data_IF_566607857870
#
_entry.id   IF_566607857870
#
_cell.length_a   1.000
_cell.length_b   1.000
_cell.length_c   1.000
_cell.angle_alpha   90.00
_cell.angle_beta   90.00
_cell.angle_gamma   90.00
#
_symmetry.space_group_name_H-M   'P 1'
#
loop_
_entity.id
_entity.type
_entity.pdbx_description
1 polymer ?
#
# COMPACT_ATOMS: atom_id res chain seq x y z
N UNK A 1 7.95 4.99 -22.10
CA UNK A 1 7.60 5.43 -21.11
C UNK A 1 5.73 5.63 -21.19
N UNK A 2 5.54 4.67 -19.98
CA UNK A 2 4.39 4.08 -19.59
C UNK A 2 3.41 5.48 -18.44
N UNK A 3 2.73 6.70 -19.72
CA UNK A 3 2.23 7.89 -18.78
C UNK A 3 1.67 6.81 -17.05
N UNK A 4 1.70 8.25 -16.36
CA UNK A 4 0.98 7.83 -15.17
C UNK A 4 -0.72 7.72 -15.71
N UNK A 5 -1.17 7.10 -15.46
CA UNK A 5 -2.02 6.35 -15.98
C UNK A 5 -3.21 6.89 -14.61
N UNK A 6 -3.84 8.06 -14.75
CA UNK A 6 -5.06 8.39 -13.86
C UNK A 6 -6.19 7.81 -13.64
N UNK A 7 -7.35 7.71 -12.98
CA UNK A 7 -8.83 7.79 -13.20
C UNK A 7 -9.30 9.48 -13.66
N UNK A 8 -10.18 9.37 -14.33
CA UNK A 8 -11.06 10.60 -14.05
C UNK A 8 -11.98 10.58 -12.90
N UNK A 9 -11.35 12.07 -12.22
CA UNK A 9 -11.97 12.13 -11.21
C UNK A 9 -13.73 12.50 -11.99
N UNK A 10 -14.67 11.89 -10.67
CA UNK A 10 -16.08 12.11 -10.57
C UNK A 10 -16.32 12.01 -9.04
N UNK A 11 -17.12 12.61 -8.74
CA UNK A 11 -18.05 12.59 -7.35
C UNK A 11 -17.97 11.07 -6.72
N UNK A 12 -19.17 9.95 -7.56
CA UNK A 12 -18.48 8.97 -7.13
C UNK A 12 -17.03 7.92 -6.70
N UNK A 13 -16.40 8.42 -7.41
CA UNK A 13 -14.85 7.97 -7.48
C UNK A 13 -14.54 8.50 -6.09
N UNK A 14 -14.28 9.68 -5.94
CA UNK A 14 -14.25 10.53 -4.26
C UNK A 14 -14.80 9.98 -3.25
N UNK A 15 -15.93 9.87 -3.36
CA UNK A 15 -16.64 8.95 -2.80
C UNK A 15 -16.08 7.63 -1.87
N UNK A 16 -16.19 6.90 -2.68
CA UNK A 16 -15.44 5.50 -2.83
C UNK A 16 -13.92 5.62 -2.25
N UNK A 17 -13.24 6.58 -3.02
CA UNK A 17 -12.13 6.43 -2.15
C UNK A 17 -12.25 7.04 -1.00
N UNK A 18 -12.79 8.15 -0.38
CA UNK A 18 -12.53 8.27 1.27
C UNK A 18 -13.32 7.40 1.76
N UNK A 19 -14.05 5.85 1.54
CA UNK A 19 -14.58 5.14 2.25
C UNK A 19 -13.20 3.87 2.58
N UNK A 20 -12.63 4.15 1.45
CA UNK A 20 -11.52 3.15 1.01
C UNK A 20 -10.10 3.50 2.06
N UNK A 21 -10.10 5.03 1.98
CA UNK A 21 -9.42 5.75 2.98
C UNK A 21 -9.53 5.20 4.63
N UNK A 22 -11.02 5.88 4.27
CA UNK A 22 -11.70 5.31 6.28
C UNK A 22 -11.41 3.46 6.53
N UNK A 23 -11.41 3.08 5.75
CA UNK A 23 -10.84 1.79 5.78
C UNK A 23 -9.56 1.27 6.09
N UNK A 24 -8.61 1.65 5.14
CA UNK A 24 -7.40 1.73 5.40
C UNK A 24 -7.01 1.99 6.62
N UNK A 25 -7.43 3.17 7.36
CA UNK A 25 -7.50 3.76 8.72
C UNK A 25 -7.91 3.24 9.73
N UNK A 26 -9.03 2.07 9.34
CA UNK A 26 -9.11 0.93 10.73
C UNK A 26 -8.65 -0.70 10.65
N UNK A 27 -8.12 -0.54 9.37
CA UNK A 27 -7.48 -1.90 9.06
C UNK A 27 -6.01 -1.83 9.19
N UNK A 28 -5.44 -0.42 9.26
CA UNK A 28 -3.92 -0.37 9.65
C UNK A 28 -3.62 -0.10 11.06
N UNK A 29 -4.91 0.41 11.77
CA UNK A 29 -4.58 0.68 13.28
C UNK A 29 -5.22 -0.89 14.16
N UNK A 30 -6.03 -1.63 13.78
CA UNK A 30 -6.89 -2.27 14.47
C UNK A 30 -6.99 -3.89 13.63
N UNK A 31 -6.14 -3.59 12.66
CA UNK A 31 -5.41 -5.26 12.04
C UNK A 31 -4.30 -5.41 11.27
N UNK A 32 -3.58 -4.82 12.90
CA UNK A 32 -2.04 -4.97 12.86
C UNK A 32 -1.92 -6.07 14.15
N UNK A 33 -1.36 -6.99 13.45
CA UNK A 33 -0.33 -8.08 14.80
C UNK A 33 0.69 -8.21 14.91
N UNK A 34 1.73 -8.18 16.04
CA UNK A 34 3.32 -7.92 15.99
C UNK A 34 3.75 -7.10 17.27
N UNK A 35 4.77 -7.54 17.67
CA UNK A 35 5.81 -7.11 18.15
C UNK A 35 5.67 -5.19 17.99
N UNK A 36 6.22 -4.50 19.09
CA UNK A 36 6.56 -2.98 18.84
C UNK A 36 7.94 -2.77 17.54
N UNK A 37 8.80 -4.18 17.42
CA UNK A 37 9.69 -4.01 16.52
C UNK A 37 9.04 -4.60 14.97
N UNK A 38 8.48 -5.62 15.51
CA UNK A 38 7.85 -6.66 13.96
C UNK A 38 6.41 -6.50 13.99
N UNK A 39 6.04 -5.69 13.25
CA UNK A 39 4.13 -5.70 13.26
C UNK A 39 4.13 -6.45 11.70
N UNK A 40 2.83 -7.14 11.73
CA UNK A 40 2.29 -7.51 10.40
C UNK A 40 0.91 -6.76 10.30
N UNK A 41 0.59 -5.85 9.49
CA UNK A 41 -0.49 -4.85 9.29
C UNK A 41 -1.13 -5.39 7.79
N UNK A 42 -2.46 -5.58 7.78
CA UNK A 42 -3.06 -5.83 6.72
C UNK A 42 -3.81 -5.03 6.00
N UNK A 43 -3.08 -3.35 5.85
CA UNK A 43 -3.59 -1.99 4.97
C UNK A 43 -3.07 -2.82 3.55
N UNK A 44 -2.34 -3.25 3.46
CA UNK A 44 -1.37 -3.82 2.38
C UNK A 44 -2.93 -4.10 1.28
N UNK A 45 -3.60 -4.70 2.01
CA UNK A 45 -4.93 -5.18 1.16
C UNK A 45 -5.62 -4.00 0.27
N UNK A 46 -6.09 -3.12 1.26
CA UNK A 46 -6.74 -1.67 0.94
C UNK A 46 -6.06 -0.82 0.28
N UNK A 47 -4.66 -0.67 0.30
CA UNK A 47 -4.17 0.19 -0.43
C UNK A 47 -3.90 -0.56 -1.68
N UNK A 48 -3.75 -1.51 -2.23
CA UNK A 48 -3.72 -2.33 -3.43
C UNK A 48 -5.23 -2.21 -4.45
N UNK A 49 -6.34 -2.33 -3.32
CA UNK A 49 -7.76 -2.34 -4.09
C UNK A 49 -7.75 -0.50 -4.37
N UNK A 50 -7.42 0.78 -3.94
CA UNK A 50 -7.34 2.00 -4.51
C UNK A 50 -6.44 2.01 -5.28
N UNK A 51 -4.99 1.03 -5.70
CA UNK A 51 -4.72 1.02 -6.28
C UNK A 51 -5.03 0.88 -7.73
N UNK A 52 -5.86 -0.26 -7.79
CA UNK A 52 -6.53 -0.78 -8.57
C UNK A 52 -7.68 0.14 -9.15
N UNK A 53 -8.18 1.10 -8.49
CA UNK A 53 -9.33 1.56 -9.12
C UNK A 53 -8.81 3.34 -9.04
N UNK A 54 -8.40 3.68 -8.80
CA UNK A 54 -7.95 5.03 -8.83
C UNK A 54 -6.58 5.60 -9.18
N UNK A 55 -6.15 4.42 -9.75
CA UNK A 55 -4.55 4.78 -10.38
C UNK A 55 -3.58 5.44 -9.13
N UNK A 56 -2.15 5.53 -10.35
CA UNK A 56 -1.42 6.07 -9.55
C UNK A 56 -1.20 7.71 -9.02
N UNK A 57 -1.72 8.44 -9.61
CA UNK A 57 -1.96 9.89 -8.82
C UNK A 57 -2.59 9.88 -7.58
N UNK A 58 -3.81 8.94 -7.81
CA UNK A 58 -4.91 9.45 -7.22
C UNK A 58 -5.11 8.35 -5.65
N UNK A 59 -4.36 7.68 -6.01
CA UNK A 59 -3.61 6.57 -5.10
C UNK A 59 -2.64 7.14 -3.71
N UNK A 60 -1.67 7.73 -4.38
CA UNK A 60 -0.51 8.04 -3.75
C UNK A 60 -1.55 9.33 -2.67
N UNK A 61 -2.45 10.17 -3.08
CA UNK A 61 -3.27 11.12 -2.77
C UNK A 61 -4.09 10.65 -1.50
N UNK A 62 -4.73 9.62 -1.31
CA UNK A 62 -5.52 8.77 -1.01
C UNK A 62 -5.01 8.37 0.44
N UNK A 63 -3.50 7.64 -0.38
CA UNK A 63 -2.89 6.95 0.90
C UNK A 63 -2.19 8.55 1.85
N UNK A 64 -1.60 9.00 1.38
CA UNK A 64 -1.31 10.21 2.00
C UNK A 64 -1.72 11.12 2.80
N UNK A 65 -3.56 11.34 2.76
CA UNK A 65 -4.29 11.38 3.66
C UNK A 65 -4.93 10.58 4.72
N UNK A 66 -4.56 8.74 4.00
CA UNK A 66 -5.32 8.06 5.25
C UNK A 66 -3.70 8.20 6.24
N UNK A 67 -2.97 8.29 5.75
CA UNK A 67 -1.65 8.64 7.08
C UNK A 67 -1.61 9.73 7.71
N UNK A 68 -2.03 10.88 7.35
CA UNK A 68 -2.45 12.16 8.16
C UNK A 68 -3.14 11.80 9.11
N UNK A 69 -4.45 10.87 8.62
CA UNK A 69 -5.77 11.16 9.47
C UNK A 69 -5.57 9.54 10.42
N UNK A 70 -5.17 8.70 10.13
CA UNK A 70 -4.36 7.70 10.89
C UNK A 70 -3.64 8.44 12.16
N UNK A 71 -2.89 9.23 11.55
CA UNK A 71 -1.46 9.51 12.61
C UNK A 71 -2.11 10.03 13.59
N UNK A 72 -2.99 11.73 13.24
CA UNK A 72 -3.60 12.80 14.33
C UNK A 72 -4.65 11.75 15.14
N UNK A 73 -5.18 10.60 14.60
CA UNK A 73 -6.14 10.23 15.46
C UNK A 73 -5.46 9.35 16.45
N UNK A 74 -4.57 8.11 16.00
CA UNK A 74 -4.12 7.00 16.55
C UNK A 74 -2.68 7.12 16.88
N UNK A 75 -1.57 8.52 16.01
CA UNK A 75 -0.39 8.75 16.51
C UNK A 75 -0.14 8.61 17.72
N UNK A 76 1.06 7.89 18.04
CA UNK A 76 1.07 7.83 19.47
C UNK A 76 2.52 8.42 19.89
N UNK A 77 3.40 8.97 19.00
CA UNK A 77 4.58 9.61 18.99
C UNK A 77 5.10 11.10 18.23
N UNK A 78 3.61 11.77 17.89
CA UNK A 78 3.49 12.64 17.15
C UNK A 78 3.64 12.50 15.46
N UNK A 79 3.28 13.65 15.20
CA UNK A 79 2.87 13.51 13.62
C UNK A 79 4.28 14.21 12.44
N UNK A 80 4.78 13.24 11.86
CA UNK A 80 6.05 13.42 11.32
C UNK A 80 6.15 13.52 10.02
N UNK A 81 6.21 14.68 8.86
CA UNK A 81 5.61 14.87 7.71
C UNK A 81 6.46 13.89 6.60
N UNK A 82 7.69 13.09 6.59
CA UNK A 82 8.19 11.99 5.99
C UNK A 82 7.68 10.90 5.99
N UNK A 83 6.45 10.25 7.16
CA UNK A 83 6.07 9.00 6.59
C UNK A 83 4.48 9.36 5.79
N UNK A 84 4.10 10.32 5.77
CA UNK A 84 3.06 10.73 4.66
C UNK A 84 3.73 11.27 3.54
N UNK A 85 5.02 11.76 3.00
CA UNK A 85 5.57 11.78 2.06
C UNK A 85 6.12 10.56 1.33
N UNK A 86 6.59 9.39 2.18
CA UNK A 86 6.56 7.81 1.77
C UNK A 86 5.62 7.26 1.24
N UNK A 87 4.16 7.70 1.72
CA UNK A 87 2.65 6.97 1.95
C UNK A 87 2.12 7.16 0.57
N UNK A 88 2.73 8.87 0.32
CA UNK A 88 2.01 9.65 -1.05
C UNK A 88 2.69 8.54 -2.10
N UNK A 89 4.21 8.19 -1.84
CA UNK A 89 5.25 7.52 -3.31
C UNK A 89 4.78 5.91 -3.44
N UNK A 90 4.39 5.04 -2.11
CA UNK A 90 3.98 4.13 -2.07
C UNK A 90 3.07 3.85 -2.44
N UNK A 91 1.93 4.59 -2.27
CA UNK A 91 0.26 4.88 -3.18
C UNK A 91 0.50 4.80 -4.59
N UNK A 92 1.99 5.90 -4.92
CA UNK A 92 1.84 5.76 -6.60
C UNK A 92 2.63 4.65 -6.97
N UNK A 93 3.37 4.10 -6.33
CA UNK A 93 4.06 2.44 -6.35
C UNK A 93 2.92 1.76 -7.12
N UNK A 94 2.01 1.71 -5.76
CA UNK A 94 0.68 0.81 -6.14
C UNK A 94 -0.51 0.57 -7.16
N UNK A 95 -0.50 2.42 -7.52
CA UNK A 95 -1.20 2.49 -8.63
C UNK A 95 -0.47 2.41 -10.21
N UNK A 96 0.13 1.99 -10.16
CA UNK A 96 1.84 1.88 -11.37
C UNK A 96 1.68 0.64 -11.53
N UNK A 97 1.67 -0.26 -10.16
CA UNK A 97 1.56 -2.01 -10.66
C UNK A 97 -0.04 -2.76 -10.58
N UNK A 98 -0.98 -1.77 -10.00
CA UNK A 98 -2.11 -1.98 -10.06
C UNK A 98 -3.70 -2.00 -10.72
N UNK A 99 -3.24 -0.76 -11.69
CA UNK A 99 -4.35 0.19 -12.23
C UNK A 99 -4.18 -0.32 -13.99
N UNK A 100 -5.51 -0.73 -14.22
CA UNK A 100 -5.95 -1.25 -15.03
C UNK A 100 -5.32 -2.80 -15.33
N UNK A 101 -4.95 -3.44 -14.38
CA UNK A 101 -4.27 -5.10 -14.79
C UNK A 101 -4.88 -5.94 -14.51
N UNK A 102 -5.08 -6.70 -15.34
CA UNK A 102 -5.99 -8.01 -15.80
C UNK A 102 -4.87 -8.80 -14.67
N UNK A 103 -5.21 -9.51 -13.66
CA UNK A 103 -4.55 -10.39 -13.14
C UNK A 103 -5.22 -11.87 -13.21
N UNK A 104 -4.70 -13.05 -13.69
CA UNK A 104 -5.47 -14.49 -13.56
C UNK A 104 -4.47 -15.12 -12.51
N UNK A 105 -5.70 -15.92 -11.92
CA UNK A 105 -4.98 -16.70 -10.78
C UNK A 105 -4.02 -18.02 -11.38
N UNK A 106 -4.71 -18.69 -12.62
CA UNK A 106 -4.04 -19.36 -14.23
C UNK A 106 -2.62 -19.20 -14.15
N UNK A 107 -2.34 -17.58 -14.60
CA UNK A 107 -1.32 -17.13 -15.11
C UNK A 107 0.07 -17.18 -13.87
N UNK A 108 1.22 -18.23 -14.09
CA UNK A 108 2.42 -17.86 -13.50
C UNK A 108 2.96 -16.44 -13.71
N UNK A 109 2.78 -15.73 -14.95
CA UNK A 109 3.69 -14.43 -14.89
C UNK A 109 2.82 -13.39 -14.40
N UNK A 110 1.59 -13.67 -13.87
CA UNK A 110 0.93 -12.79 -12.88
C UNK A 110 1.29 -12.98 -11.55
N UNK A 111 1.38 -14.10 -11.47
CA UNK A 111 2.02 -14.51 -9.90
C UNK A 111 3.74 -13.79 -9.91
N UNK A 112 4.83 -13.97 -10.87
CA UNK A 112 5.58 -13.08 -10.70
C UNK A 112 5.68 -11.82 -10.75
N UNK A 113 4.65 -11.37 -11.78
CA UNK A 113 4.49 -9.57 -11.43
C UNK A 113 3.91 -9.14 -10.26
N UNK A 114 3.19 -10.16 -9.34
CA UNK A 114 2.38 -9.34 -8.24
C UNK A 114 3.83 -9.41 -6.90
N UNK A 115 4.33 -10.32 -7.10
CA UNK A 115 5.77 -10.89 -6.24
C UNK A 115 6.68 -9.60 -6.38
N UNK A 116 6.95 -8.91 -7.84
CA UNK A 116 7.90 -8.17 -7.70
C UNK A 116 7.53 -6.82 -7.70
N UNK A 117 5.85 -6.34 -8.05
CA UNK A 117 5.71 -5.70 -6.87
C UNK A 117 5.47 -5.50 -5.29
N UNK A 118 5.00 -6.65 -5.17
CA UNK A 118 5.21 -6.40 -3.23
C UNK A 118 6.58 -6.05 -3.17
N UNK A 119 7.69 -6.61 -3.36
CA UNK A 119 9.23 -6.76 -3.56
C UNK A 119 9.39 -5.41 -3.49
N UNK A 120 9.09 -4.57 -4.71
CA UNK A 120 9.67 -3.08 -4.73
C UNK A 120 8.66 -2.21 -3.75
N UNK A 121 7.73 -2.47 -3.47
CA UNK A 121 7.14 -1.95 -2.67
C UNK A 121 7.34 -1.92 -0.81
N UNK A 122 7.27 -3.16 -0.53
CA UNK A 122 8.05 -3.48 0.48
C UNK A 122 10.00 -3.11 0.73
N UNK A 123 10.51 -2.96 -0.37
CA UNK A 123 11.99 -2.25 0.01
C UNK A 123 12.02 -0.54 -0.33
N UNK A 124 11.09 -0.11 -1.07
CA UNK A 124 10.94 1.38 -0.89
C UNK A 124 10.28 1.69 0.57
N UNK A 125 9.16 0.71 1.18
CA UNK A 125 7.91 1.43 1.75
C UNK A 125 8.96 1.32 3.45
N UNK A 126 9.23 -0.11 3.64
CA UNK A 126 9.54 -1.30 4.94
C UNK A 126 10.75 -0.50 5.19
N UNK A 127 11.87 -1.33 3.77
CA UNK A 127 13.13 -1.11 4.37
C UNK A 127 13.83 0.32 4.25
N UNK A 128 13.63 1.10 2.94
CA UNK A 128 13.99 2.78 2.77
C UNK A 128 13.44 3.48 3.36
N UNK A 129 11.98 3.71 3.47
CA UNK A 129 11.39 5.04 4.33
C UNK A 129 11.48 4.93 5.88
N UNK A 130 10.86 3.79 5.77
CA UNK A 130 10.53 3.50 7.35
C UNK A 130 12.12 3.49 8.29
N UNK A 131 13.01 2.77 7.43
CA UNK A 131 14.26 2.79 8.22
C UNK A 131 14.59 4.58 8.09
N UNK A 132 14.48 4.92 7.11
CA UNK A 132 15.63 6.56 7.34
C UNK A 132 14.75 7.38 8.10
N UNK A 133 13.10 7.58 8.23
CA UNK A 133 12.56 8.17 9.36
C UNK A 133 12.58 7.80 10.65
N UNK A 134 12.98 6.15 11.31
CA UNK A 134 13.17 5.97 12.31
C UNK A 134 14.61 5.91 12.66
N UNK A 135 15.35 6.16 12.05
CA UNK A 135 16.94 6.41 12.14
C UNK A 135 16.82 8.08 12.90
N UNK A 136 16.24 8.97 11.39
CA UNK A 136 15.78 10.01 12.38
C UNK A 136 15.44 10.58 13.11
N UNK A 137 14.23 10.15 13.53
CA UNK A 137 13.59 10.23 14.24
C UNK A 137 14.05 9.85 15.92
N UNK A 138 14.58 8.92 15.88
CA UNK A 138 15.43 7.88 17.46
C UNK A 138 17.13 8.58 17.31
N UNK A 139 17.58 9.37 16.55
CA UNK A 139 19.22 9.35 16.28
C UNK A 139 19.90 8.24 16.42
N UNK A 140 19.39 7.25 15.87
CA UNK A 140 20.40 5.98 15.49
C UNK A 140 20.64 5.75 14.91
N UNK A 141 22.29 5.25 14.46
CA UNK A 141 22.42 4.54 13.31
C UNK A 141 21.17 3.49 11.93
N UNK A 142 21.57 3.98 11.06
CA UNK A 142 20.02 3.37 9.92
C UNK A 142 20.99 1.79 9.96
N UNK A 143 22.01 1.28 9.65
CA UNK A 143 22.41 0.31 10.12
C UNK A 143 21.69 -1.04 11.07
N UNK A 144 21.29 0.09 12.09
CA UNK A 144 20.63 -0.86 13.08
C UNK A 144 19.03 -0.97 12.73
N UNK A 145 18.75 -0.44 12.72
CA UNK A 145 17.09 -0.95 11.87
C UNK A 145 16.88 -1.13 10.72
N UNK A 146 18.14 -1.12 9.78
CA UNK A 146 18.15 -2.00 8.30
C UNK A 146 18.24 -3.88 9.06
N UNK A 147 18.94 -4.08 9.77
CA UNK A 147 19.10 -5.24 10.27
C UNK A 147 17.58 -5.65 10.53
N UNK A 148 17.00 -4.71 11.68
CA UNK A 148 16.11 -5.74 12.06
C UNK A 148 14.29 -6.04 11.01
N UNK A 149 14.67 -4.87 10.10
CA UNK A 149 14.08 -4.67 8.62
C UNK A 149 14.18 -5.91 7.63
N UNK A 150 14.97 -6.86 7.60
CA UNK A 150 15.35 -7.53 6.61
C UNK A 150 14.56 -8.77 7.25
N UNK A 151 14.24 -9.29 8.02
CA UNK A 151 13.00 -10.59 8.53
C UNK A 151 11.60 -9.79 8.29
N UNK A 152 11.67 -9.16 8.00
CA UNK A 152 10.04 -8.55 7.54
C UNK A 152 9.76 -8.77 6.22
N UNK A 153 10.87 -8.98 5.32
CA UNK A 153 10.47 -9.22 3.87
C UNK A 153 10.07 -11.19 3.39
N UNK A 154 10.20 -11.43 4.89
CA UNK A 154 9.50 -12.85 4.75
C UNK A 154 7.86 -12.82 4.25
N UNK A 155 7.57 -11.52 4.46
CA UNK A 155 5.61 -10.88 4.26
C UNK A 155 5.83 -10.99 2.56
N UNK A 156 6.72 -10.75 1.90
CA UNK A 156 6.09 -10.70 0.56
C UNK A 156 5.93 -11.73 -0.08
N UNK A 157 6.17 -13.17 -0.15
CA UNK A 157 5.10 -14.82 -0.42
C UNK A 157 3.60 -14.48 0.47
N UNK A 158 3.61 -14.09 1.18
CA UNK A 158 2.31 -13.84 1.87
C UNK A 158 1.57 -12.90 1.24
N UNK A 159 2.06 -11.66 1.21
CA UNK A 159 1.02 -10.36 0.94
C UNK A 159 0.80 -11.23 -0.49
N UNK A 160 1.74 -11.68 -1.58
CA UNK A 160 1.74 -11.92 -2.82
C UNK A 160 0.41 -13.38 -3.12
N UNK A 161 0.51 -13.93 -1.75
CA UNK A 161 -0.71 -15.41 -1.80
C UNK A 161 -1.83 -14.31 -1.48
N UNK A 162 -2.36 -13.37 -0.67
CA UNK A 162 -3.07 -12.51 -0.56
C UNK A 162 -3.66 -11.22 -1.59
N UNK A 163 -2.69 -10.95 -2.14
CA UNK A 163 -3.16 -10.02 -3.10
C UNK A 163 -3.56 -10.90 -4.53
N UNK A 164 -2.98 -12.09 -4.76
CA UNK A 164 -3.79 -12.97 -5.78
C UNK A 164 -4.73 -13.68 -5.43
N UNK A 165 -5.15 -13.84 -3.99
CA UNK A 165 -7.16 -14.20 -3.86
C UNK A 165 -7.70 -13.00 -4.42
N UNK A 166 -7.36 -11.77 -4.10
CA UNK A 166 -8.15 -10.80 -3.70
C UNK A 166 -8.59 -9.98 -5.09
N UNK A 167 -7.29 -9.51 -5.92
CA UNK A 167 -7.49 -8.67 -7.06
C UNK A 167 -8.38 -9.38 -8.15
N UNK A 168 -7.84 -11.01 -8.42
CA UNK A 168 -8.52 -11.46 -9.47
C UNK A 168 -10.40 -12.04 -9.10
N UNK A 169 -10.53 -12.14 -7.95
CA UNK A 169 -11.46 -12.25 -7.31
C UNK A 169 -12.42 -10.82 -7.71
N UNK A 170 -11.93 -9.72 -7.05
CA UNK A 170 -12.57 -8.52 -7.28
C UNK A 170 -13.00 -8.13 -9.24
N UNK A 171 -11.82 -8.98 -9.85
CA UNK A 171 -12.02 -8.79 -11.05
C UNK A 171 -13.24 -9.49 -11.66
N UNK A 172 -13.76 -10.18 -10.99
CA UNK A 172 -14.28 -11.26 -11.49
C UNK A 172 -16.38 -11.14 -11.54
N UNK A 173 -16.30 -10.10 -10.56
CA UNK A 173 -17.58 -8.82 -10.36
C UNK A 173 -17.67 -8.19 -11.19
N UNK A 174 -18.84 -8.28 -12.03
CA UNK A 174 -19.14 -7.43 -12.91
C UNK A 174 -18.90 -6.03 -12.96
N UNK A 175 -19.72 -5.98 -11.69
CA UNK A 175 -19.77 -4.33 -11.20
C UNK A 175 -19.07 -3.34 -11.16
N UNK A 176 -17.90 -4.42 -10.14
CA UNK A 176 -16.79 -3.79 -10.02
C UNK A 176 -15.75 -3.90 -11.21
N UNK A 177 -15.50 -5.30 -12.30
CA UNK A 177 -14.82 -5.12 -13.23
C UNK A 177 -14.97 -4.13 -13.91
N UNK A 178 -16.39 -3.28 -14.34
CA UNK A 178 -15.73 -1.89 -14.86
C UNK A 178 -15.02 -0.82 -14.57
N UNK A 179 -14.86 -0.21 -13.33
CA UNK A 179 -14.36 0.66 -12.64
C UNK A 179 -12.34 -0.12 -12.72
N UNK A 180 -12.21 -1.35 -12.53
CA UNK A 180 -11.03 -1.81 -12.18
C UNK A 180 -10.04 -1.19 -13.76
N UNK A 181 -11.04 -2.24 -14.73
CA UNK A 181 -10.87 -2.43 -16.10
C UNK A 181 -10.79 -1.20 -17.28
#
# INVERSE_FOLDING_TARGET
MKSFRMAKLNLRLVVLLAIFVALDVIVGTFLTFGTNIVQVGFSFIVNTVIGAFAGSLWTGIAMGIGDVVSTLLFGHFGYFPGFTFSAIIVGIIYGLFFYKKQLAWNSWKDWLYVLIAVAVIMLVDTVFFNTLWVSILYHNPFSVYLMTRLPLLWQIPFRTIVIMIILPALQRIPSIKKWIL
#
